data_IF_884277713331
#
_entry.id   IF_884277713331
#
_cell.length_a   1.000
_cell.length_b   1.000
_cell.length_c   1.000
_cell.angle_alpha   90.00
_cell.angle_beta   90.00
_cell.angle_gamma   90.00
#
_symmetry.space_group_name_H-M   'P 1'
#
loop_
_entity.id
_entity.type
_entity.pdbx_description
1 polymer ?
#
# COMPACT_ATOMS: atom_id res chain seq x y z
N UNK A 1 -4.63 17.74 -26.01
CA UNK A 1 -4.14 16.65 -24.87
C UNK A 1 -3.43 17.03 -24.06
N UNK A 2 -3.63 18.25 -22.45
CA UNK A 2 -2.31 17.86 -21.20
C UNK A 2 -1.39 16.54 -21.32
N UNK A 3 -0.20 16.46 -21.44
CA UNK A 3 0.62 15.93 -21.12
C UNK A 3 0.48 15.01 -19.30
N UNK A 4 0.52 13.40 -19.63
CA UNK A 4 0.56 13.27 -18.24
C UNK A 4 1.62 13.53 -17.65
N UNK A 5 1.41 14.14 -16.44
CA UNK A 5 2.51 14.65 -15.15
C UNK A 5 3.56 12.99 -15.14
N UNK A 6 4.56 13.49 -14.91
CA UNK A 6 5.61 12.60 -14.18
C UNK A 6 5.14 11.76 -12.90
N UNK A 7 5.19 12.47 -12.01
CA UNK A 7 4.28 12.25 -10.83
C UNK A 7 3.18 10.78 -10.79
N UNK A 8 2.58 10.84 -11.69
CA UNK A 8 2.25 10.00 -11.87
C UNK A 8 2.47 8.13 -12.69
N UNK A 9 3.80 8.61 -12.91
CA UNK A 9 4.54 7.47 -12.99
C UNK A 9 4.93 6.77 -11.39
N UNK A 10 5.57 7.85 -10.69
CA UNK A 10 5.75 7.51 -9.89
C UNK A 10 4.65 7.17 -8.89
N UNK A 11 4.02 7.26 -8.65
CA UNK A 11 2.53 6.91 -8.01
C UNK A 11 2.54 5.49 -8.27
N UNK A 12 2.41 5.00 -9.86
CA UNK A 12 2.23 3.39 -10.63
C UNK A 12 3.65 2.89 -9.53
N UNK A 13 4.71 3.28 -10.10
CA UNK A 13 5.72 2.72 -9.25
C UNK A 13 5.23 2.30 -7.95
N UNK A 14 4.91 2.95 -7.03
CA UNK A 14 5.19 2.27 -5.69
C UNK A 14 3.60 1.70 -5.69
N UNK A 15 2.67 1.97 -6.23
CA UNK A 15 1.14 1.26 -6.14
C UNK A 15 1.07 -0.50 -6.65
N UNK A 16 1.96 -0.66 -7.84
CA UNK A 16 2.37 -1.68 -8.19
C UNK A 16 3.01 -2.38 -6.80
N UNK A 17 3.80 -2.37 -6.71
CA UNK A 17 4.27 -3.46 -5.36
C UNK A 17 4.09 -3.70 -4.21
N UNK A 18 3.10 -2.60 -4.01
CA UNK A 18 2.19 -2.71 -3.22
C UNK A 18 1.17 -3.90 -3.35
N UNK A 19 0.33 -3.82 -4.57
CA UNK A 19 -0.45 -4.40 -4.87
C UNK A 19 0.33 -5.92 -4.92
N UNK A 20 0.99 -5.92 -5.69
CA UNK A 20 2.36 -7.59 -4.72
C UNK A 20 2.14 -8.22 -3.57
N UNK A 21 2.71 -7.03 -2.80
CA UNK A 21 2.76 -7.11 -1.21
C UNK A 21 1.31 -7.67 -0.94
N UNK A 22 0.38 -7.06 -0.71
CA UNK A 22 -1.02 -7.58 -0.58
C UNK A 22 -1.42 -8.65 -0.75
N UNK A 23 -1.08 -9.20 -2.06
CA UNK A 23 -1.63 -10.40 -2.87
C UNK A 23 -0.59 -11.60 -2.29
N UNK A 24 0.74 -11.24 -1.58
CA UNK A 24 1.63 -12.52 -1.66
C UNK A 24 2.32 -12.38 -0.37
N UNK A 25 1.60 -11.37 0.46
CA UNK A 25 1.95 -11.22 1.91
C UNK A 25 0.70 -11.02 2.98
N UNK A 26 0.08 -9.75 2.30
CA UNK A 26 -0.79 -9.45 3.63
C UNK A 26 -2.17 -10.51 3.20
N UNK A 27 -2.90 -10.68 2.40
CA UNK A 27 -3.82 -11.92 2.43
C UNK A 27 -3.39 -13.25 2.57
N UNK A 28 -2.09 -13.47 2.70
CA UNK A 28 -2.10 -15.16 3.41
C UNK A 28 -2.59 -15.38 4.27
N UNK A 29 -3.06 -14.18 5.39
CA UNK A 29 -3.75 -14.62 6.32
C UNK A 29 -5.11 -15.10 6.17
N UNK A 30 -5.48 -14.67 4.49
CA UNK A 30 -6.82 -15.02 4.33
C UNK A 30 -6.91 -15.83 3.37
N UNK A 31 -6.01 -16.63 3.29
CA UNK A 31 -5.67 -17.77 2.42
C UNK A 31 -6.47 -18.94 3.07
N UNK A 32 -7.20 -20.26 2.77
CA UNK A 32 -7.07 -21.11 2.99
C UNK A 32 -5.71 -22.13 3.01
N UNK A 33 -5.42 -23.05 4.06
CA UNK A 33 -4.11 -23.32 3.96
C UNK A 33 -3.95 -24.26 2.95
N UNK A 34 -4.98 -25.53 2.38
CA UNK A 34 -4.50 -26.34 1.60
C UNK A 34 -4.36 -25.55 -0.04
N UNK A 35 -4.39 -24.44 0.09
CA UNK A 35 -3.76 -23.67 -1.26
C UNK A 35 -2.38 -23.67 -1.17
N UNK A 36 -1.66 -23.00 -0.07
CA UNK A 36 -0.18 -22.86 -0.12
C UNK A 36 0.80 -23.83 0.96
N UNK A 37 -0.34 -24.70 2.07
CA UNK A 37 0.82 -25.05 3.53
C UNK A 37 1.45 -26.55 2.39
N UNK A 38 0.90 -26.89 1.49
CA UNK A 38 1.51 -28.22 1.40
C UNK A 38 2.31 -27.73 -0.07
N UNK A 39 3.89 -28.64 0.22
CA UNK A 39 4.53 -28.87 -1.06
C UNK A 39 3.73 -28.85 -2.42
N UNK A 40 2.77 -29.76 -2.51
CA UNK A 40 1.83 -30.20 -3.49
C UNK A 40 1.06 -29.12 -3.71
N UNK A 41 0.64 -28.20 -2.76
CA UNK A 41 -0.21 -27.32 -3.12
C UNK A 41 -0.24 -25.80 -4.32
N UNK A 42 -1.09 -25.73 -5.00
CA UNK A 42 -1.39 -25.44 -6.11
C UNK A 42 -0.11 -23.32 -5.97
N UNK A 43 -0.59 -23.06 -4.94
CA UNK A 43 0.41 -21.57 -4.68
C UNK A 43 1.07 -21.79 -3.77
N UNK A 44 2.18 -23.09 -3.26
CA UNK A 44 2.75 -23.43 -2.57
C UNK A 44 3.93 -22.06 -2.38
N UNK A 45 4.43 -22.08 -3.97
CA UNK A 45 5.55 -20.69 -4.10
C UNK A 45 5.24 -19.33 -3.49
N UNK A 46 4.01 -18.90 -2.88
CA UNK A 46 3.55 -18.04 -1.75
C UNK A 46 4.19 -18.17 -0.29
N UNK A 47 4.21 -19.26 0.27
CA UNK A 47 4.77 -19.99 1.35
C UNK A 47 6.74 -19.44 1.04
N UNK A 48 7.25 -19.84 -0.65
CA UNK A 48 8.28 -19.60 -0.45
C UNK A 48 8.62 -18.53 -0.40
N UNK A 49 7.83 -17.31 -0.96
CA UNK A 49 7.81 -16.11 -1.11
C UNK A 49 8.01 -15.23 0.43
N UNK A 50 7.45 -15.67 1.10
CA UNK A 50 6.80 -15.38 2.94
C UNK A 50 8.23 -15.98 3.25
N UNK A 51 8.64 -17.32 3.30
CA UNK A 51 9.64 -17.54 3.77
C UNK A 51 11.38 -16.70 3.60
N UNK A 52 11.10 -16.65 2.63
CA UNK A 52 12.18 -15.80 1.67
C UNK A 52 12.54 -14.51 2.32
N UNK A 53 11.14 -13.77 1.91
CA UNK A 53 11.39 -12.12 2.81
C UNK A 53 11.44 -12.29 4.22
N UNK A 54 10.73 -13.64 5.16
CA UNK A 54 11.10 -13.40 6.75
C UNK A 54 12.82 -13.69 6.83
N UNK A 55 13.49 -14.30 6.03
CA UNK A 55 14.40 -15.00 6.19
C UNK A 55 15.56 -14.02 5.70
N UNK A 56 15.33 -12.89 4.85
CA UNK A 56 15.62 -11.53 4.67
C UNK A 56 16.05 -10.37 5.44
N UNK A 57 14.21 -10.57 5.77
CA UNK A 57 14.13 -8.63 6.79
C UNK A 57 13.83 -8.75 7.84
N UNK A 58 13.48 -9.92 8.32
CA UNK A 58 13.33 -10.45 9.80
C UNK A 58 12.05 -9.72 10.10
N UNK A 59 11.18 -9.18 9.30
CA UNK A 59 9.64 -8.62 9.58
C UNK A 59 8.83 -9.13 10.37
N UNK A 60 8.61 -8.53 11.94
CA UNK A 60 8.39 -9.01 12.90
C UNK A 60 6.59 -9.09 12.40
N UNK A 61 5.49 -8.23 12.01
CA UNK A 61 4.48 -8.36 11.15
C UNK A 61 3.73 -9.53 10.83
N UNK A 62 4.81 -9.80 10.25
CA UNK A 62 4.27 -11.40 9.39
C UNK A 62 5.16 -12.71 9.81
N UNK A 63 5.78 -12.40 11.42
CA UNK A 63 6.30 -13.65 12.42
C UNK A 63 5.69 -14.16 12.78
N UNK A 64 5.58 -15.47 13.42
CA UNK A 64 4.67 -16.31 14.41
C UNK A 64 4.29 -14.96 15.79
N UNK A 65 5.60 -14.10 15.66
CA UNK A 65 5.71 -13.88 16.95
C UNK A 65 4.79 -12.36 17.46
N UNK A 66 4.57 -11.51 16.38
CA UNK A 66 3.39 -10.61 16.87
C UNK A 66 2.35 -11.11 16.70
N UNK A 67 1.04 -10.32 17.52
CA UNK A 67 -0.21 -10.43 17.63
C UNK A 67 -0.72 -9.25 17.61
N UNK A 68 -0.64 -8.26 16.80
CA UNK A 68 -1.64 -6.96 16.99
C UNK A 68 -3.49 -7.13 16.37
N UNK A 69 -3.95 -7.05 17.14
CA UNK A 69 -5.49 -7.14 16.84
C UNK A 69 -5.75 -5.98 15.78
N UNK A 70 -4.64 -4.58 16.25
CA UNK A 70 -4.52 -3.36 15.44
C UNK A 70 -4.48 -3.73 13.57
N UNK A 71 -3.19 -4.53 13.31
CA UNK A 71 -2.82 -5.20 12.11
C UNK A 71 -3.78 -5.92 11.69
N UNK A 72 -4.56 -7.23 12.39
CA UNK A 72 -5.30 -7.80 11.61
C UNK A 72 -6.49 -7.54 11.27
N UNK A 73 -7.17 -5.62 12.13
CA UNK A 73 -8.47 -4.88 11.73
C UNK A 73 -7.67 -4.13 10.45
N UNK A 74 -6.27 -4.52 10.11
CA UNK A 74 -5.74 -3.48 9.02
C UNK A 74 -5.93 -4.24 7.48
N UNK A 75 -5.44 -5.20 7.83
CA UNK A 75 -5.62 -6.39 6.56
C UNK A 75 -7.37 -6.41 6.65
N UNK A 76 -8.16 -6.37 6.95
CA UNK A 76 -9.75 -6.35 6.32
C UNK A 76 -9.67 -4.88 5.91
N UNK A 77 -9.10 -4.05 6.09
CA UNK A 77 -9.36 -2.38 5.59
C UNK A 77 -8.94 -2.41 4.30
N UNK A 78 -7.84 -2.72 4.20
CA UNK A 78 -7.03 -3.43 3.09
C UNK A 78 -7.40 -4.25 2.25
N UNK A 79 -8.04 -5.22 2.37
CA UNK A 79 -8.73 -6.51 1.86
C UNK A 79 -10.27 -5.58 0.66
N UNK A 80 -10.95 -5.05 1.70
CA UNK A 80 -12.22 -4.28 1.25
C UNK A 80 -11.91 -3.29 0.92
N UNK A 81 -10.97 -2.34 1.02
CA UNK A 81 -11.22 -0.72 0.71
C UNK A 81 -10.06 -0.26 0.10
N UNK A 82 -8.27 -0.88 0.32
CA UNK A 82 -7.58 0.24 -0.31
C UNK A 82 -7.18 -0.62 -1.56
N UNK A 83 -6.99 -2.18 -1.27
CA UNK A 83 -7.05 -3.01 -2.05
C UNK A 83 -7.72 -2.40 -3.75
N UNK A 84 -8.83 -3.04 -3.79
CA UNK A 84 -9.90 -2.43 -4.64
C UNK A 84 -9.73 -0.96 -5.76
N UNK A 85 -9.29 -0.20 -4.52
CA UNK A 85 -8.93 1.24 -4.69
C UNK A 85 -7.61 1.33 -5.35
N UNK A 86 -6.68 0.61 -4.97
CA UNK A 86 -5.11 0.32 -5.57
C UNK A 86 -5.05 0.10 -7.28
N UNK A 87 -5.90 -1.31 -7.14
CA UNK A 87 -6.34 -2.38 -8.55
C UNK A 87 -6.87 -0.58 -9.56
N UNK A 88 -8.02 0.19 -9.13
CA UNK A 88 -8.08 0.88 -10.00
C UNK A 88 -7.90 1.89 -10.12
N UNK A 89 -6.80 2.61 -9.24
CA UNK A 89 -6.11 3.37 -9.55
C UNK A 89 -4.92 3.27 -10.37
N UNK A 90 -4.20 2.28 -9.83
CA UNK A 90 -3.28 1.72 -11.05
C UNK A 90 -3.49 1.39 -12.40
N UNK A 91 -5.11 0.35 -12.91
CA UNK A 91 -5.05 0.86 -13.94
C UNK A 91 -5.58 2.12 -14.49
N UNK A 92 -5.82 2.99 -14.13
CA UNK A 92 -6.16 4.11 -14.54
C UNK A 92 -5.32 4.69 -14.50
N UNK A 93 -4.20 4.95 -14.08
CA UNK A 93 -2.61 5.48 -14.20
C UNK A 93 -1.93 4.80 -14.79
N UNK A 94 -2.06 3.34 -15.27
CA UNK A 94 -1.20 3.00 -16.20
C UNK A 94 -2.00 3.56 -17.40
N UNK A 95 -3.01 4.04 -18.14
CA UNK A 95 -3.51 4.83 -19.07
C UNK A 95 -2.30 6.16 -19.42
N UNK A 96 -2.40 6.46 -20.88
CA UNK A 96 -1.57 7.54 -21.43
C UNK A 96 -2.62 8.79 -20.90
N UNK A 97 -3.64 8.89 -20.34
CA UNK A 97 -4.55 9.52 -20.00
C UNK A 97 -4.53 10.42 -18.88
N UNK A 98 -4.62 12.02 -18.44
CA UNK A 98 -4.46 12.31 -17.00
C UNK A 98 -5.70 11.50 -16.14
N UNK A 99 -5.42 11.82 -14.93
CA UNK A 99 -6.40 11.42 -14.14
C UNK A 99 -7.95 12.56 -14.58
N UNK A 100 -8.93 11.93 -14.07
CA UNK A 100 -9.97 11.89 -14.14
C UNK A 100 -10.71 12.44 -12.49
N UNK A 101 -11.70 13.25 -12.34
CA UNK A 101 -12.39 13.41 -10.79
C UNK A 101 -12.39 11.89 -9.84
N UNK A 102 -13.04 10.93 -10.53
CA UNK A 102 -13.32 9.61 -9.53
C UNK A 102 -11.63 9.15 -9.66
N UNK A 103 -10.81 9.24 -10.65
CA UNK A 103 -9.44 8.75 -10.29
C UNK A 103 -8.85 9.52 -9.18
N UNK A 104 -8.77 10.53 -9.05
CA UNK A 104 -8.29 11.72 -7.60
C UNK A 104 -9.12 11.08 -6.85
N UNK A 105 -9.79 10.82 -6.81
CA UNK A 105 -10.96 10.52 -5.09
C UNK A 105 -10.30 9.55 -4.55
N UNK A 106 -10.83 8.60 -5.79
CA UNK A 106 -10.13 6.79 -5.27
C UNK A 106 -8.42 7.23 -4.68
N UNK A 107 -8.02 7.65 -5.66
CA UNK A 107 -6.43 7.72 -5.14
C UNK A 107 -6.05 8.32 -4.10
N UNK A 108 -7.08 9.61 -3.40
CA UNK A 108 -6.49 10.25 -2.44
C UNK A 108 -6.98 9.33 -1.03
N UNK A 109 -8.26 8.85 -1.77
CA UNK A 109 -8.85 7.66 -0.46
C UNK A 109 -7.61 6.42 -0.06
N UNK A 110 -7.02 5.98 -1.27
CA UNK A 110 -5.83 4.66 -1.05
C UNK A 110 -5.05 5.75 -0.50
N UNK A 111 -4.42 6.57 -1.18
CA UNK A 111 -3.24 7.22 -0.56
C UNK A 111 -3.28 7.49 1.12
N UNK A 112 -3.97 8.16 1.45
CA UNK A 112 -4.30 8.04 2.82
C UNK A 112 -4.46 6.63 3.82
N UNK A 113 -5.26 5.96 3.12
CA UNK A 113 -4.89 4.60 4.14
C UNK A 113 -3.48 3.58 3.83
N UNK A 114 -3.00 4.12 2.42
CA UNK A 114 -1.94 3.74 2.56
C UNK A 114 -0.25 3.97 3.61
N UNK A 115 -0.80 5.71 3.70
CA UNK A 115 0.74 6.52 4.39
C UNK A 115 -0.05 6.10 5.74
N UNK A 116 -1.31 6.32 6.75
CA UNK A 116 -1.79 5.89 7.93
C UNK A 116 -1.35 4.49 8.47
N UNK A 117 -1.07 3.21 7.70
CA UNK A 117 -0.71 2.18 7.82
C UNK A 117 0.32 1.99 7.97
N UNK A 118 1.58 2.37 6.98
CA UNK A 118 2.78 2.33 6.60
C UNK A 118 3.44 3.21 8.07
N UNK A 119 2.52 4.32 8.83
CA UNK A 119 3.00 5.06 9.51
C UNK A 119 2.77 4.25 11.10
N UNK A 120 1.15 3.87 11.17
CA UNK A 120 1.47 2.87 12.45
C UNK A 120 2.38 1.77 12.06
N UNK A 121 2.85 1.06 11.13
CA UNK A 121 4.40 0.32 11.09
C UNK A 121 5.27 0.75 11.63
N UNK A 122 5.63 1.97 11.19
CA UNK A 122 6.88 2.30 11.74
C UNK A 122 6.67 2.88 13.04
N UNK A 123 5.59 2.94 13.34
CA UNK A 123 5.43 4.10 15.08
C UNK A 123 6.11 2.11 15.90
N UNK A 124 5.41 1.58 15.38
CA UNK A 124 5.11 0.20 16.03
C UNK A 124 6.58 0.15 16.21
N UNK A 125 7.23 -0.54 15.01
CA UNK A 125 8.48 -0.67 14.70
C UNK A 125 9.59 -0.15 15.82
N UNK A 126 9.33 0.68 16.15
CA UNK A 126 10.45 1.65 17.01
C UNK A 126 10.01 1.40 18.01
N UNK A 127 9.06 0.59 18.35
CA UNK A 127 8.47 0.48 19.79
C UNK A 127 9.08 -0.88 20.12
N UNK A 128 9.17 -1.41 19.52
CA UNK A 128 9.51 -3.06 19.35
C UNK A 128 10.84 -2.69 19.85
N UNK A 129 11.17 -4.19 20.89
CA UNK A 129 12.71 -4.37 21.46
C UNK A 129 13.59 -5.53 20.42
N UNK A 130 14.49 -5.79 20.51
CA UNK A 130 15.71 -6.52 20.27
C UNK A 130 14.95 -8.22 20.54
N UNK A 131 14.34 -8.52 20.73
CA UNK A 131 13.90 -9.57 21.06
C UNK A 131 12.76 -10.32 19.39
N UNK A 132 12.08 -9.19 18.76
CA UNK A 132 11.65 -9.10 17.87
C UNK A 132 11.83 -9.01 16.47
N UNK A 133 12.66 -7.86 16.74
CA UNK A 133 13.61 -7.43 15.36
C UNK A 133 15.06 -6.53 15.59
N UNK A 134 16.01 -7.38 14.84
CA UNK A 134 17.39 -6.89 15.17
C UNK A 134 17.08 -5.44 15.05
N UNK A 135 18.22 -4.42 15.60
CA UNK A 135 18.34 -3.03 15.05
C UNK A 135 19.02 -2.94 13.60
N UNK A 136 19.59 -3.57 13.09
CA UNK A 136 19.78 -3.52 11.53
C UNK A 136 18.81 -3.83 10.76
N UNK A 137 18.35 -4.90 11.00
CA UNK A 137 16.56 -5.47 10.11
C UNK A 137 15.16 -3.97 10.34
N UNK A 138 15.80 -3.93 11.37
CA UNK A 138 14.22 -2.62 12.09
C UNK A 138 14.66 -1.45 10.84
N UNK A 139 16.39 -1.00 10.95
CA UNK A 139 16.48 0.22 10.35
C UNK A 139 16.45 -0.24 8.90
N UNK A 140 16.07 -1.14 8.39
CA UNK A 140 16.25 -1.75 7.14
C UNK A 140 14.57 -1.52 6.86
N UNK A 141 13.75 -2.20 7.97
CA UNK A 141 12.26 -1.94 7.57
C UNK A 141 11.99 -0.84 7.62
N UNK A 142 11.98 -0.02 8.35
CA UNK A 142 11.59 1.69 8.49
C UNK A 142 11.97 2.70 7.52
N UNK A 143 13.42 2.38 6.74
CA UNK A 143 13.66 3.34 5.85
C UNK A 143 13.65 2.63 4.77
N UNK A 144 13.71 1.21 4.45
CA UNK A 144 13.62 0.88 2.89
C UNK A 144 11.92 0.27 2.63
N UNK A 145 11.44 -0.77 3.92
CA UNK A 145 10.21 -0.84 3.62
C UNK A 145 9.21 -0.18 3.53
N UNK A 146 8.73 -0.04 5.29
CA UNK A 146 7.65 0.92 5.67
C UNK A 146 7.86 3.09 4.89
N UNK A 147 8.59 3.36 5.01
CA UNK A 147 8.40 4.64 5.32
C UNK A 147 8.70 5.18 3.67
N UNK A 148 9.04 4.73 2.97
CA UNK A 148 8.32 5.20 1.62
C UNK A 148 7.07 5.28 1.39
N UNK A 149 6.25 4.10 1.97
CA UNK A 149 4.34 3.70 1.75
C UNK A 149 4.69 4.76 2.42
N UNK A 150 4.67 5.63 3.72
CA UNK A 150 4.27 6.46 4.18
C UNK A 150 4.61 7.94 3.38
N UNK A 151 5.97 8.44 3.15
CA UNK A 151 5.96 9.76 2.34
C UNK A 151 5.28 9.55 0.92
N UNK A 152 5.39 8.87 -0.01
CA UNK A 152 5.18 9.15 -1.80
C UNK A 152 3.49 8.74 -0.97
N UNK A 153 2.62 7.71 -0.50
CA UNK A 153 1.37 7.83 -0.43
C UNK A 153 0.68 9.21 0.14
N UNK A 154 1.68 9.59 1.13
CA UNK A 154 1.54 10.89 1.66
C UNK A 154 1.40 11.94 0.84
N UNK A 155 2.45 12.47 -0.09
CA UNK A 155 2.49 13.40 -0.81
C UNK A 155 1.26 12.99 -2.19
N UNK A 156 1.10 12.10 -2.07
CA UNK A 156 0.24 11.12 -3.64
C UNK A 156 -1.35 11.78 -2.69
N UNK A 157 -1.99 11.77 -1.50
CA UNK A 157 -2.93 12.12 -0.99
C UNK A 157 -3.21 13.52 -1.12
N UNK A 158 -1.68 14.58 -1.16
CA UNK A 158 -1.93 15.78 -1.03
C UNK A 158 -2.25 16.55 -2.54
N UNK A 159 -1.51 15.61 -3.55
CA UNK A 159 -1.69 15.96 -4.81
C UNK A 159 -3.26 15.45 -5.45
N UNK A 160 -3.71 14.88 -4.96
CA UNK A 160 -4.70 14.44 -5.63
C UNK A 160 -5.78 15.01 -4.48
N UNK A 161 -6.08 15.13 -3.48
CA UNK A 161 -6.90 16.40 -3.02
C UNK A 161 -7.15 17.93 -3.58
N UNK A 162 -5.78 17.96 -4.04
CA UNK A 162 -5.61 19.47 -4.63
C UNK A 162 -5.92 19.51 -6.00
N UNK A 163 -6.08 18.54 -6.71
CA UNK A 163 -6.62 18.48 -8.36
C UNK A 163 -8.34 18.28 -7.93
N UNK A 164 -8.77 17.47 -6.98
CA UNK A 164 -10.28 17.56 -6.81
C UNK A 164 -10.39 19.11 -6.09
N UNK A 165 -9.70 19.74 -5.72
CA UNK A 165 -10.22 20.76 -5.17
C UNK A 165 -10.18 22.14 -6.17
N UNK A 166 -9.78 21.94 -7.14
CA UNK A 166 -9.36 22.67 -8.44
C UNK A 166 -10.56 22.64 -9.10
N UNK A 167 -11.45 21.15 -9.15
CA UNK A 167 -12.28 20.67 -10.66
C UNK A 167 -13.18 21.03 -9.49
N UNK A 168 -13.85 21.66 -7.84
CA UNK A 168 -14.55 21.46 -7.35
C UNK A 168 -14.92 22.86 -7.02
N UNK A 169 -14.00 23.66 -7.45
CA UNK A 169 -13.88 25.26 -7.32
C UNK A 169 -13.95 25.57 -8.86
N UNK A 170 -13.72 25.07 -9.89
CA UNK A 170 -14.00 25.20 -11.55
C UNK A 170 -15.59 25.14 -11.51
N UNK A 171 -16.05 24.29 -10.94
CA UNK A 171 -17.38 23.77 -11.38
C UNK A 171 -18.28 25.27 -10.72
N UNK A 172 -18.29 25.68 -9.76
CA UNK A 172 -18.64 26.48 -8.98
C UNK A 172 -18.75 28.20 -9.54
N UNK A 173 -17.43 28.23 -10.40
CA UNK A 173 -17.31 29.43 -11.02
C UNK A 173 -18.61 29.27 -12.56
N UNK A 174 -19.81 30.56 -12.26
CA UNK A 174 -20.79 30.57 -13.34
C UNK A 174 -20.15 30.79 -14.35
N UNK A 175 -20.84 29.74 -15.45
CA UNK A 175 -20.90 30.64 -16.79
C UNK A 175 -21.36 31.39 -16.87
N UNK A 176 -20.50 32.69 -17.35
CA UNK A 176 -20.32 34.16 -17.62
C UNK A 176 -21.00 34.12 -19.24
N UNK A 177 -22.18 33.89 -19.46
CA UNK A 177 -22.95 33.78 -21.13
C UNK A 177 -22.41 35.52 -21.50
#
# INVERSE_FOLDING_TARGET
>A
MTPKPIRDWVYLAIIVPQIIGMLVLDFTEFYPTFLYGSPKAPLHFLTIIRNTYLSLSGDPFYGETFHGAWLHSMYYVELLVQFPLAVYVAWKLASKKSSDGATELAGLVFACLTAFGSVACVAELQSMGPELVSVEQKTNLVWGTYFPYALIPGFMAVDMYMRLLRRVSNDVKPKTQ
#
